data_IF_769185620584
#
_entry.id   IF_769185620584
#
_cell.length_a   1.000
_cell.length_b   1.000
_cell.length_c   1.000
_cell.angle_alpha   90.00
_cell.angle_beta   90.00
_cell.angle_gamma   90.00
#
_symmetry.space_group_name_H-M   'P 1'
#
loop_
_entity.id
_entity.type
_entity.pdbx_description
1 polymer ?
#
# COMPACT_ATOMS: atom_id res chain seq x y z
N UNK A 1 9.84 -11.74 34.91
CA UNK A 1 9.02 -11.20 33.72
C UNK A 1 9.84 -11.71 32.09
N UNK A 2 8.70 -12.22 31.64
CA UNK A 2 9.29 -12.34 30.36
C UNK A 2 8.71 -10.38 29.52
N UNK A 3 9.87 -10.12 29.07
CA UNK A 3 9.71 -8.63 28.21
C UNK A 3 9.09 -9.25 27.00
N UNK A 4 7.93 -8.70 27.13
CA UNK A 4 6.90 -8.72 26.02
C UNK A 4 7.77 -7.63 25.04
N UNK A 5 8.85 -8.44 23.86
CA UNK A 5 9.03 -7.66 22.50
C UNK A 5 7.57 -7.90 21.83
N UNK A 6 7.49 -6.26 21.82
CA UNK A 6 6.23 -5.70 21.06
C UNK A 6 6.92 -5.56 19.62
N UNK A 7 6.41 -7.15 18.70
CA UNK A 7 7.12 -7.16 17.46
C UNK A 7 5.95 -5.92 16.57
N UNK A 8 6.85 -5.27 15.66
CA UNK A 8 6.50 -4.22 14.77
C UNK A 8 5.71 -4.79 13.96
N UNK A 9 4.19 -3.78 14.08
CA UNK A 9 2.84 -4.20 12.87
C UNK A 9 3.16 -3.52 11.77
N UNK A 10 3.64 -3.98 10.45
CA UNK A 10 3.68 -3.81 9.48
C UNK A 10 2.52 -3.42 8.45
N UNK A 11 1.71 -2.27 7.93
CA UNK A 11 0.31 -2.13 7.39
C UNK A 11 0.81 -2.66 5.79
N UNK A 12 0.24 -3.57 5.22
CA UNK A 12 0.72 -3.87 3.83
C UNK A 12 -0.62 -3.29 3.14
N UNK A 13 -0.14 -2.68 1.80
CA UNK A 13 -1.32 -2.26 0.65
C UNK A 13 -1.47 -3.58 0.11
N UNK A 14 -3.12 -3.77 -0.28
CA UNK A 14 -3.26 -5.14 -0.73
C UNK A 14 -4.18 -4.67 -2.58
N UNK A 15 -4.41 -5.53 -3.48
CA UNK A 15 -4.87 -5.23 -4.47
C UNK A 15 -6.11 -5.46 -4.33
N UNK A 16 -6.89 -4.88 -5.20
CA UNK A 16 -8.62 -5.23 -5.32
C UNK A 16 -8.82 -5.55 -6.86
N UNK A 17 -8.30 -6.44 -7.45
CA UNK A 17 -8.73 -6.80 -8.47
C UNK A 17 -10.44 -6.59 -9.39
N UNK A 18 -10.68 -6.23 -10.63
CA UNK A 18 -12.04 -6.01 -10.53
C UNK A 18 -12.49 -6.56 -11.74
N UNK A 19 -11.61 -8.15 -11.87
CA UNK A 19 -11.93 -9.45 -12.40
C UNK A 19 -12.48 -10.17 -12.67
N UNK A 20 -13.23 -11.30 -12.82
CA UNK A 20 -13.55 -11.62 -12.03
C UNK A 20 -12.95 -13.85 -12.26
N UNK A 21 -11.84 -13.58 -11.96
CA UNK A 21 -10.83 -14.74 -11.98
C UNK A 21 -10.47 -15.60 -10.98
N UNK A 22 -10.77 -14.81 -9.82
CA UNK A 22 -10.84 -16.03 -8.64
C UNK A 22 -11.87 -16.21 -7.34
N UNK A 23 -13.07 -14.85 -7.57
CA UNK A 23 -14.23 -15.16 -6.67
C UNK A 23 -15.08 -14.30 -7.81
N UNK A 24 -16.24 -14.83 -7.65
CA UNK A 24 -17.80 -13.88 -8.30
C UNK A 24 -17.66 -12.51 -7.26
N UNK A 25 -17.62 -12.59 -5.84
CA UNK A 25 -17.56 -11.75 -4.76
C UNK A 25 -16.06 -10.46 -5.38
N UNK A 26 -16.09 -9.45 -4.65
CA UNK A 26 -14.87 -8.29 -4.51
C UNK A 26 -14.42 -8.71 -3.76
N UNK A 27 -12.68 -9.11 -4.34
CA UNK A 27 -11.63 -9.84 -3.26
C UNK A 27 -10.54 -9.06 -3.41
N UNK A 28 -9.62 -9.09 -2.31
CA UNK A 28 -8.49 -8.46 -2.04
C UNK A 28 -7.28 -9.38 -2.33
N UNK A 29 -6.41 -8.59 -3.17
CA UNK A 29 -4.84 -9.93 -3.30
C UNK A 29 -4.22 -9.23 -2.71
N UNK A 30 -2.75 -10.48 -2.19
CA UNK A 30 -1.57 -10.26 -1.59
C UNK A 30 -1.01 -11.31 -2.14
N UNK A 31 0.70 -11.31 -3.07
CA UNK A 31 1.57 -11.94 -3.08
C UNK A 31 2.09 -12.49 -1.51
N UNK A 32 2.30 -13.20 -1.42
CA UNK A 32 2.61 -14.15 -0.70
C UNK A 32 4.21 -14.04 0.29
N UNK A 33 5.08 -13.70 -0.57
CA UNK A 33 6.01 -13.26 -0.61
C UNK A 33 6.18 -11.93 0.34
N UNK A 34 4.72 -11.36 0.77
CA UNK A 34 4.82 -9.41 1.18
C UNK A 34 5.19 -9.95 2.80
N UNK A 35 3.99 -10.41 3.36
CA UNK A 35 3.37 -11.21 4.38
C UNK A 35 4.38 -12.23 5.25
N UNK A 36 4.85 -13.07 3.87
CA UNK A 36 6.11 -13.85 4.31
C UNK A 36 7.79 -12.90 4.91
N UNK A 37 7.69 -12.07 4.01
CA UNK A 37 9.13 -11.34 4.63
C UNK A 37 9.32 -10.65 5.70
N UNK A 38 7.74 -9.84 5.82
CA UNK A 38 7.72 -9.72 7.04
C UNK A 38 7.85 -10.51 8.72
N UNK A 39 7.08 -11.65 8.40
CA UNK A 39 6.96 -12.23 9.58
C UNK A 39 8.86 -12.79 9.84
N UNK A 40 9.24 -13.18 8.48
CA UNK A 40 10.62 -13.85 9.10
C UNK A 40 11.35 -13.12 9.33
N UNK A 41 11.87 -11.73 9.53
CA UNK A 41 12.50 -10.35 10.02
C UNK A 41 11.37 -10.11 11.26
N UNK A 42 10.59 -10.75 12.02
CA UNK A 42 9.92 -10.81 12.92
C UNK A 42 8.98 -9.65 13.36
N UNK A 43 8.17 -9.24 12.34
CA UNK A 43 7.21 -8.13 12.45
C UNK A 43 5.83 -8.97 12.16
N UNK A 44 4.48 -8.13 12.08
CA UNK A 44 3.11 -8.37 12.14
C UNK A 44 2.91 -7.68 10.56
N UNK A 45 2.53 -9.02 9.81
CA UNK A 45 1.97 -8.08 8.40
C UNK A 45 0.18 -8.01 9.14
N UNK A 46 -0.22 -6.61 8.89
CA UNK A 46 -1.32 -6.02 8.55
C UNK A 46 -1.81 -5.66 7.30
N UNK A 47 -2.97 -6.59 6.76
CA UNK A 47 -3.67 -6.15 5.31
C UNK A 47 -4.06 -5.14 5.43
N UNK A 48 -4.04 -4.12 4.58
CA UNK A 48 -4.82 -2.37 4.87
C UNK A 48 -5.96 -2.50 3.17
N UNK A 49 -6.99 -3.04 3.42
CA UNK A 49 -7.91 -2.34 2.81
C UNK A 49 -7.95 -1.11 2.52
N UNK A 50 -7.82 -0.64 0.93
CA UNK A 50 -7.60 0.72 0.52
C UNK A 50 -8.64 1.67 0.80
N UNK A 51 -9.34 1.62 2.26
CA UNK A 51 -10.50 2.43 2.51
C UNK A 51 -10.20 3.39 3.38
N UNK A 52 -10.16 4.55 2.39
CA UNK A 52 -9.90 6.23 3.23
C UNK A 52 -10.24 6.08 4.10
N UNK A 53 -11.67 5.67 5.16
CA UNK A 53 -12.03 6.12 6.26
C UNK A 53 -11.02 5.24 8.02
N UNK A 54 -10.47 4.52 7.04
CA UNK A 54 -9.20 3.32 7.95
C UNK A 54 -8.04 4.62 8.16
N UNK A 55 -7.77 5.40 7.31
CA UNK A 55 -6.23 5.76 6.76
C UNK A 55 -5.70 6.01 8.25
N UNK A 56 -6.86 7.11 8.95
CA UNK A 56 -6.34 7.32 10.72
C UNK A 56 -6.10 6.48 11.95
N UNK A 57 -6.81 5.30 11.79
CA UNK A 57 -6.66 4.19 12.20
C UNK A 57 -5.21 3.58 12.05
N UNK A 58 -4.85 3.31 10.83
CA UNK A 58 -4.06 2.75 10.34
C UNK A 58 -2.68 3.24 10.80
N UNK A 59 -2.76 4.32 10.42
CA UNK A 59 -1.59 5.56 10.74
C UNK A 59 -1.34 5.35 12.73
N UNK A 60 -1.92 5.09 13.27
CA UNK A 60 -2.12 4.60 14.54
C UNK A 60 -1.28 3.17 15.35
N UNK A 61 -2.07 2.47 14.51
CA UNK A 61 -1.68 0.84 14.79
C UNK A 61 -0.75 0.17 14.32
N UNK A 62 -0.12 0.87 12.92
CA UNK A 62 0.90 0.52 12.65
C UNK A 62 2.61 1.19 12.73
N UNK A 63 3.08 0.29 12.72
CA UNK A 63 4.88 0.71 12.95
C UNK A 63 5.97 0.98 11.88
N UNK A 64 5.13 0.38 10.53
CA UNK A 64 5.27 0.92 9.26
C UNK A 64 4.87 0.62 8.28
N UNK A 65 4.69 0.91 6.93
CA UNK A 65 3.91 0.65 5.77
C UNK A 65 5.18 0.07 4.81
N UNK A 66 4.11 -1.09 4.12
CA UNK A 66 5.13 -1.51 2.79
C UNK A 66 3.78 -1.00 1.69
N UNK A 67 4.36 -0.26 0.78
CA UNK A 67 3.00 0.06 -0.37
C UNK A 67 3.80 -1.28 -1.83
N UNK A 68 2.66 -2.18 -1.85
CA UNK A 68 2.97 -3.35 -2.80
C UNK A 68 2.95 -2.88 -4.33
N UNK A 69 3.24 -3.50 -5.15
CA UNK A 69 2.81 -3.50 -6.18
C UNK A 69 1.65 -4.03 -7.06
N UNK A 70 1.01 -3.73 -7.42
CA UNK A 70 -0.01 -4.35 -8.34
C UNK A 70 -0.18 -4.56 -9.61
N UNK A 71 -1.25 -5.29 -10.37
CA UNK A 71 -0.96 -5.27 -11.73
C UNK A 71 -2.07 -3.81 -12.32
N UNK A 72 -1.53 -3.03 -12.12
CA UNK A 72 -2.17 -1.56 -12.86
C UNK A 72 -1.12 -0.51 -12.95
N UNK A 73 -1.28 0.41 -14.03
CA UNK A 73 -0.49 1.82 -13.86
C UNK A 73 -0.82 2.42 -13.03
N UNK A 74 0.48 3.76 -12.95
CA UNK A 74 0.07 4.71 -12.12
C UNK A 74 -0.43 5.98 -12.98
N UNK A 75 -1.71 6.74 -12.55
CA UNK A 75 -1.90 7.52 -13.58
C UNK A 75 -0.72 8.47 -14.06
N UNK A 76 -0.63 8.36 -15.29
CA UNK A 76 0.23 9.55 -15.55
C UNK A 76 0.42 10.82 -15.20
N UNK A 77 -1.07 11.31 -15.20
CA UNK A 77 -0.96 12.45 -14.73
C UNK A 77 -0.43 12.67 -13.36
N UNK A 78 -0.42 11.89 -12.56
CA UNK A 78 0.84 12.09 -11.32
C UNK A 78 2.20 12.18 -11.52
N UNK A 79 3.03 11.97 -12.67
CA UNK A 79 4.19 11.94 -13.27
C UNK A 79 4.21 13.08 -14.25
N UNK A 80 2.91 14.13 -14.35
CA UNK A 80 2.79 15.10 -15.14
C UNK A 80 3.17 15.12 -16.53
N UNK A 81 2.83 13.97 -17.03
CA UNK A 81 2.01 13.46 -18.91
C UNK A 81 0.81 13.74 -19.02
N UNK A 82 0.46 13.01 -20.05
CA UNK A 82 -0.76 13.02 -20.62
C UNK A 82 -0.93 11.63 -20.74
N UNK A 83 -2.20 10.97 -20.62
CA UNK A 83 -2.24 9.27 -21.28
C UNK A 83 -2.57 9.37 -22.78
N UNK A 84 -1.20 8.49 -23.12
CA UNK A 84 -1.23 8.37 -24.11
C UNK A 84 -0.95 6.57 -24.76
N UNK A 85 -1.58 6.11 -24.11
CA UNK A 85 -1.70 4.75 -24.45
C UNK A 85 -3.35 3.63 -23.79
N UNK A 86 -4.39 3.35 -24.48
CA UNK A 86 -5.49 2.56 -24.24
C UNK A 86 -5.11 1.11 -24.03
N UNK A 87 -3.91 1.01 -23.65
CA UNK A 87 -3.46 -0.30 -21.92
C UNK A 87 -3.40 0.25 -20.90
N UNK A 88 -3.26 1.40 -20.16
CA UNK A 88 -3.30 2.26 -19.12
C UNK A 88 -4.36 1.30 -18.27
N UNK A 89 -4.32 0.35 -16.99
CA UNK A 89 -4.74 0.00 -16.04
C UNK A 89 -5.04 0.75 -14.93
N UNK A 90 -6.03 1.54 -14.53
CA UNK A 90 -5.86 2.69 -13.09
C UNK A 90 -6.97 1.61 -11.65
N UNK A 91 -5.83 2.09 -10.80
CA UNK A 91 -6.99 1.90 -9.96
C UNK A 91 -6.91 3.33 -8.89
N UNK A 92 -7.80 4.18 -9.17
CA UNK A 92 -8.17 5.41 -8.78
C UNK A 92 -7.77 5.15 -7.17
N UNK A 93 -9.08 4.43 -6.64
CA UNK A 93 -9.60 4.00 -5.09
C UNK A 93 -7.65 3.55 -4.83
N UNK A 94 -7.09 2.96 -5.00
CA UNK A 94 -6.21 2.23 -4.54
C UNK A 94 -4.44 3.61 -4.73
N UNK A 95 -5.05 3.85 -5.57
CA UNK A 95 -3.50 5.30 -5.82
C UNK A 95 -4.48 6.43 -4.55
N UNK A 96 -5.44 6.51 -4.76
CA UNK A 96 -6.09 7.60 -3.33
C UNK A 96 -5.47 7.40 -1.98
N UNK A 97 -5.73 6.45 -1.92
CA UNK A 97 -5.38 5.79 -0.44
C UNK A 97 -3.75 5.61 -0.56
N UNK A 98 -3.33 5.27 -1.07
CA UNK A 98 -1.77 5.05 -1.30
C UNK A 98 -0.98 6.26 -1.04
N UNK A 99 -1.48 7.82 -1.49
CA UNK A 99 -0.92 8.78 -1.67
C UNK A 99 -1.55 9.57 -0.01
N UNK A 100 -2.79 9.37 0.54
CA UNK A 100 -3.09 9.84 1.46
C UNK A 100 -2.56 9.25 2.78
N UNK A 101 -2.26 8.10 3.11
CA UNK A 101 -1.38 7.33 3.91
C UNK A 101 -0.45 7.43 3.59
N UNK A 102 0.75 7.48 2.57
CA UNK A 102 1.61 8.20 2.96
C UNK A 102 2.08 9.47 3.19
N UNK A 103 1.38 10.18 3.07
CA UNK A 103 1.26 11.45 3.27
C UNK A 103 1.35 12.31 5.17
N UNK A 104 0.64 10.94 5.61
CA UNK A 104 -0.01 10.79 7.02
C UNK A 104 1.60 10.15 7.40
N UNK A 105 2.43 8.75 6.89
CA UNK A 105 3.21 8.40 7.32
C UNK A 105 4.43 9.23 7.39
N UNK A 106 4.37 10.12 6.20
CA UNK A 106 5.90 11.05 6.27
C UNK A 106 5.95 12.17 7.55
N UNK A 107 4.56 12.83 7.65
CA UNK A 107 4.38 13.44 8.53
C UNK A 107 4.44 13.05 10.34
N UNK A 108 4.14 11.65 10.23
CA UNK A 108 4.89 10.83 11.35
C UNK A 108 5.99 10.41 11.68
N UNK A 109 7.31 10.68 10.73
CA UNK A 109 8.22 10.10 10.96
C UNK A 109 8.23 8.71 11.33
N UNK A 110 7.24 7.78 10.89
CA UNK A 110 7.19 6.27 10.30
C UNK A 110 7.97 5.96 9.29
N UNK A 111 8.75 4.64 9.37
CA UNK A 111 9.20 4.08 8.10
C UNK A 111 8.47 3.66 7.12
N UNK A 112 8.75 3.65 5.70
CA UNK A 112 7.94 3.39 4.32
C UNK A 112 8.95 2.91 3.50
N UNK A 113 8.20 1.37 3.02
CA UNK A 113 9.15 0.81 1.77
C UNK A 113 8.06 0.89 0.17
N UNK A 114 8.29 1.25 -0.30
CA UNK A 114 7.67 1.32 -1.53
C UNK A 114 8.73 0.95 -2.85
N UNK A 115 8.52 -0.12 -3.60
CA UNK A 115 8.65 -0.70 -4.74
C UNK A 115 8.47 -0.02 -6.60
N UNK A 116 7.47 0.76 -6.34
CA UNK A 116 7.12 1.11 -7.64
C UNK A 116 6.52 2.50 -7.73
N UNK A 117 6.48 3.60 -6.87
CA UNK A 117 6.56 4.74 -6.73
C UNK A 117 8.02 5.40 -6.98
N UNK A 118 8.47 5.06 -8.16
CA UNK A 118 9.51 6.16 -8.58
C UNK A 118 9.42 7.86 -8.31
N UNK A 119 10.36 8.80 -8.82
CA UNK A 119 10.13 9.92 -8.75
C UNK A 119 8.41 10.70 -8.90
N UNK A 120 7.53 9.98 -9.19
CA UNK A 120 6.30 10.63 -8.77
C UNK A 120 6.02 11.19 -7.30
N UNK A 121 6.41 11.00 -6.34
CA UNK A 121 6.28 11.23 -5.09
C UNK A 121 7.28 12.86 -5.08
N UNK A 122 8.05 13.48 -5.54
CA UNK A 122 8.85 14.23 -5.89
C UNK A 122 7.58 15.72 -5.91
N UNK A 123 6.67 16.03 -5.98
CA UNK A 123 5.90 16.02 -5.89
C UNK A 123 4.99 17.21 -4.43
N UNK A 124 5.53 15.98 -3.65
CA UNK A 124 4.47 16.15 -2.73
C UNK A 124 5.97 16.69 -0.95
N UNK A 125 7.00 16.62 -1.71
CA UNK A 125 8.08 17.60 -0.90
C UNK A 125 8.00 18.51 -1.54
#
# INVERSE_FOLDING_TARGET
MKQMINKPIIGITVDFPENESYSKYPWYALRKNYAGAISSFGGVPLLLSCDPNNITDYVKIIDGLIITGGDFDIDPYYYGQGITSGTVRINSTRTNFEIEILGQFLNSNKPVFRNLWGNAVAKYN
#
